data_IF_247780737370
#
_entry.id   IF_247780737370
#
_cell.length_a   1.000
_cell.length_b   1.000
_cell.length_c   1.000
_cell.angle_alpha   90.00
_cell.angle_beta   90.00
_cell.angle_gamma   90.00
#
_symmetry.space_group_name_H-M   'P 1'
#
loop_
_entity.id
_entity.type
_entity.pdbx_description
1 polymer ?
#
# COMPACT_ATOMS: atom_id res chain seq x y z
N UNK A 1 -48.35 -35.28 -24.99
CA UNK A 1 -47.86 -33.88 -23.91
C UNK A 1 -46.22 -33.45 -24.12
N UNK A 2 -46.37 -32.10 -24.08
CA UNK A 2 -44.44 -32.00 -24.11
C UNK A 2 -43.79 -31.22 -22.97
N UNK A 3 -42.95 -31.44 -22.71
CA UNK A 3 -42.23 -30.90 -21.54
C UNK A 3 -41.89 -29.84 -21.94
N UNK A 4 -42.17 -28.70 -21.36
CA UNK A 4 -41.33 -27.63 -21.44
C UNK A 4 -39.85 -27.77 -19.90
N UNK A 5 -38.51 -27.94 -20.80
CA UNK A 5 -37.32 -27.75 -19.85
C UNK A 5 -37.12 -26.11 -19.86
N UNK A 6 -37.78 -25.22 -19.04
CA UNK A 6 -37.14 -23.94 -19.16
C UNK A 6 -36.13 -23.95 -18.73
N UNK A 7 -34.77 -24.50 -19.41
CA UNK A 7 -33.18 -23.57 -19.15
C UNK A 7 -32.91 -22.35 -18.31
N UNK A 8 -33.10 -22.13 -17.00
CA UNK A 8 -33.01 -20.89 -16.63
C UNK A 8 -31.60 -20.58 -16.99
N UNK A 9 -30.70 -20.27 -17.55
CA UNK A 9 -29.29 -20.15 -17.82
C UNK A 9 -29.48 -18.54 -17.31
N UNK A 10 -29.05 -18.33 -15.82
CA UNK A 10 -29.01 -17.30 -15.25
C UNK A 10 -26.89 -17.01 -15.50
N UNK A 11 -26.66 -15.93 -16.46
CA UNK A 11 -25.74 -15.34 -16.72
C UNK A 11 -25.12 -14.89 -15.46
N UNK A 12 -24.10 -15.45 -14.98
CA UNK A 12 -23.31 -15.17 -13.41
C UNK A 12 -22.66 -14.59 -14.12
N UNK A 13 -22.47 -13.15 -14.32
CA UNK A 13 -21.55 -12.04 -14.67
C UNK A 13 -20.59 -12.17 -13.36
N UNK A 14 -19.27 -13.14 -13.95
CA UNK A 14 -18.24 -13.12 -12.85
C UNK A 14 -17.53 -10.91 -12.41
N UNK A 15 -17.76 -11.00 -11.41
CA UNK A 15 -17.26 -9.81 -10.84
C UNK A 15 -15.41 -9.68 -11.18
N UNK A 16 -14.96 -8.86 -11.38
CA UNK A 16 -13.67 -8.77 -11.40
C UNK A 16 -13.26 -8.24 -10.18
N UNK A 17 -13.28 -9.34 -8.89
CA UNK A 17 -12.45 -8.52 -7.64
C UNK A 17 -10.75 -8.11 -8.21
N UNK A 18 -10.68 -6.17 -8.72
CA UNK A 18 -9.70 -5.98 -8.77
C UNK A 18 -8.86 -6.07 -7.09
N UNK A 19 -7.92 -6.50 -6.79
CA UNK A 19 -6.97 -6.25 -5.90
C UNK A 19 -7.66 -7.17 -4.54
N UNK A 20 -8.03 -8.25 -4.74
CA UNK A 20 -9.06 -9.24 -3.62
C UNK A 20 -7.90 -9.83 -3.03
N UNK A 21 -8.38 -10.26 -1.45
CA UNK A 21 -7.50 -11.19 -0.77
C UNK A 21 -6.73 -12.13 -1.28
N UNK A 22 -5.09 -12.17 -1.14
CA UNK A 22 -4.55 -13.48 -1.28
C UNK A 22 -4.97 -14.58 -1.61
N UNK A 23 -4.63 -15.87 -2.25
CA UNK A 23 -5.17 -16.82 -2.73
C UNK A 23 -5.06 -17.76 -1.59
N UNK A 24 -3.46 -17.62 -1.51
CA UNK A 24 -3.25 -18.60 -0.12
C UNK A 24 -3.63 -18.26 1.17
N UNK A 25 -4.29 -17.24 1.53
CA UNK A 25 -4.90 -16.70 2.69
C UNK A 25 -4.19 -16.44 4.07
N UNK A 26 -2.57 -16.05 3.23
CA UNK A 26 -1.37 -15.11 4.11
C UNK A 26 -1.55 -13.89 4.51
N UNK A 27 -1.41 -13.45 5.13
CA UNK A 27 -0.74 -12.17 6.05
C UNK A 27 0.03 -11.67 4.72
N UNK A 28 -0.03 -10.46 3.92
CA UNK A 28 1.25 -10.20 3.16
C UNK A 28 2.29 -9.58 4.13
N UNK A 29 2.24 -9.00 5.38
CA UNK A 29 3.04 -8.68 6.41
C UNK A 29 3.68 -9.77 7.02
N UNK A 30 3.29 -10.78 7.92
CA UNK A 30 4.09 -11.27 8.35
C UNK A 30 3.75 -13.05 8.09
N UNK A 31 3.37 -13.36 7.10
CA UNK A 31 3.26 -14.42 6.50
C UNK A 31 2.25 -15.94 7.25
N UNK A 32 1.93 -15.36 8.45
CA UNK A 32 0.93 -16.13 9.06
C UNK A 32 -0.61 -16.34 7.98
N UNK A 33 -1.28 -17.75 8.17
CA UNK A 33 -2.86 -17.72 7.46
C UNK A 33 -3.58 -17.49 7.77
N UNK A 34 -4.86 -17.48 7.42
CA UNK A 34 -5.59 -16.92 8.33
C UNK A 34 -6.32 -17.81 9.47
N UNK A 35 -5.91 -18.78 9.24
CA UNK A 35 -6.26 -20.48 10.26
C UNK A 35 -5.34 -19.72 11.46
N UNK A 36 -4.47 -18.90 11.82
CA UNK A 36 -3.87 -18.64 12.56
C UNK A 36 -3.44 -17.75 13.52
N UNK A 37 -4.80 -16.43 12.56
CA UNK A 37 -5.42 -15.14 13.36
C UNK A 37 -6.34 -15.02 13.50
N UNK A 38 -6.01 -14.10 14.47
CA UNK A 38 -7.26 -13.65 15.09
C UNK A 38 -8.16 -13.08 14.12
N UNK A 39 -8.90 -13.13 14.60
CA UNK A 39 -10.50 -12.21 13.66
C UNK A 39 -10.07 -10.94 14.41
N UNK A 40 -10.45 -9.91 13.24
CA UNK A 40 -10.91 -8.40 14.02
C UNK A 40 -12.31 -8.66 14.47
N UNK A 41 -12.03 -7.93 15.67
CA UNK A 41 -13.36 -7.98 16.99
C UNK A 41 -14.16 -6.64 16.69
N UNK A 42 -15.27 -6.52 17.05
CA UNK A 42 -15.86 -4.75 17.07
C UNK A 42 -15.00 -4.61 18.02
N UNK A 43 -14.76 -2.78 17.59
CA UNK A 43 -14.09 -2.15 18.51
C UNK A 43 -15.05 -1.19 18.83
N UNK A 44 -15.26 -1.84 20.45
CA UNK A 44 -15.93 -0.74 21.25
C UNK A 44 -15.79 0.72 21.06
N UNK A 45 -14.59 1.00 20.60
CA UNK A 45 -13.97 2.84 20.43
C UNK A 45 -13.81 2.84 18.86
N UNK A 46 -14.51 4.21 18.60
CA UNK A 46 -14.72 4.76 17.53
C UNK A 46 -13.17 5.14 16.68
N UNK A 47 -12.13 4.38 17.14
CA UNK A 47 -11.06 4.69 16.93
C UNK A 47 -10.49 4.14 15.54
N UNK A 48 -11.64 3.31 15.06
CA UNK A 48 -11.80 2.74 13.82
C UNK A 48 -12.95 2.35 13.21
N UNK A 49 -13.20 3.47 12.29
CA UNK A 49 -14.66 3.73 11.47
C UNK A 49 -14.93 2.72 10.45
N UNK A 50 -14.85 1.52 11.24
CA UNK A 50 -15.08 0.38 9.66
C UNK A 50 -15.87 -0.83 11.26
N UNK A 51 -17.29 -0.83 11.37
CA UNK A 51 -17.95 -1.73 11.64
C UNK A 51 -18.13 -3.09 10.16
N UNK A 52 -17.66 -2.78 9.48
CA UNK A 52 -17.40 -3.20 7.89
C UNK A 52 -16.90 -4.40 8.17
N UNK A 53 -15.90 -4.18 9.27
CA UNK A 53 -14.38 -5.31 9.41
C UNK A 53 -14.48 -6.50 10.20
N UNK A 54 -15.75 -6.13 11.16
CA UNK A 54 -16.33 -7.41 11.91
C UNK A 54 -15.79 -9.15 11.53
N UNK A 55 -15.13 -9.69 12.13
CA UNK A 55 -15.09 -10.87 11.55
C UNK A 55 -13.99 -11.11 10.26
N UNK A 56 -13.55 -10.54 9.92
CA UNK A 56 -12.33 -10.32 8.88
C UNK A 56 -10.93 -11.00 9.72
N UNK A 57 -10.48 -11.70 8.52
CA UNK A 57 -9.21 -11.98 9.43
C UNK A 57 -8.00 -11.07 8.82
N UNK A 58 -8.26 -10.62 7.47
CA UNK A 58 -7.47 -9.85 6.90
C UNK A 58 -7.96 -8.54 5.94
N UNK A 59 -7.10 -7.53 6.35
CA UNK A 59 -7.90 -6.27 5.89
C UNK A 59 -6.55 -5.35 4.65
N UNK A 60 -7.29 -4.65 3.62
CA UNK A 60 -6.56 -4.30 3.23
C UNK A 60 -6.21 -3.16 3.02
N UNK A 61 -4.49 -2.52 3.56
CA UNK A 61 -4.28 -1.28 3.49
C UNK A 61 -3.05 -0.96 2.66
N UNK A 62 -2.77 0.19 2.64
CA UNK A 62 -2.09 0.95 1.85
C UNK A 62 -1.16 1.62 2.50
N UNK A 63 0.23 1.16 2.38
CA UNK A 63 1.43 1.21 2.62
C UNK A 63 2.28 2.18 1.85
N UNK A 64 3.46 3.17 2.15
CA UNK A 64 4.49 3.19 0.99
C UNK A 64 5.33 2.05 0.42
N UNK A 65 5.88 2.27 -0.19
CA UNK A 65 7.16 1.03 -0.76
C UNK A 65 8.07 1.13 0.01
N UNK A 66 8.59 2.34 0.32
CA UNK A 66 10.16 2.04 0.97
C UNK A 66 9.87 2.94 2.58
N UNK A 67 11.11 3.29 3.45
CA UNK A 67 11.18 4.06 4.39
C UNK A 67 11.10 4.97 4.08
N UNK A 68 9.91 5.94 5.23
CA UNK A 68 10.63 7.42 5.06
C UNK A 68 11.54 8.11 5.24
N UNK A 69 12.09 8.62 4.63
CA UNK A 69 13.66 9.33 4.52
C UNK A 69 13.06 11.29 4.66
N UNK A 70 13.37 11.39 5.43
CA UNK A 70 12.82 12.83 5.58
C UNK A 70 13.64 13.92 5.03
N UNK A 71 15.18 13.29 5.12
CA UNK A 71 16.07 14.33 3.99
C UNK A 71 15.82 14.07 2.62
N UNK A 72 15.47 12.85 2.02
CA UNK A 72 15.01 13.29 0.52
C UNK A 72 13.51 14.16 1.05
N UNK A 73 12.98 13.77 1.85
CA UNK A 73 11.04 14.64 2.22
C UNK A 73 11.44 16.35 1.52
N UNK A 74 12.75 16.84 2.82
CA UNK A 74 12.85 18.01 2.58
C UNK A 74 13.74 18.73 1.55
N UNK A 75 14.42 17.48 0.57
CA UNK A 75 15.60 18.06 -0.75
C UNK A 75 14.03 18.11 -1.78
N UNK A 76 13.04 17.30 -1.77
CA UNK A 76 11.83 17.42 -2.58
C UNK A 76 10.96 18.98 -2.84
N UNK A 77 11.15 19.29 -1.70
CA UNK A 77 10.45 20.09 -0.99
C UNK A 77 11.43 21.69 -1.72
N UNK A 78 12.15 21.69 -1.31
CA UNK A 78 13.29 22.55 -2.06
C UNK A 78 13.96 22.73 -3.37
N UNK A 79 13.61 21.38 -4.01
CA UNK A 79 13.66 21.55 -5.69
C UNK A 79 12.25 21.86 -6.18
N UNK A 80 10.86 21.51 -5.91
CA UNK A 80 9.86 21.83 -6.09
C UNK A 80 9.49 23.38 -6.08
N UNK A 81 10.27 24.57 -4.95
CA UNK A 81 10.25 25.58 -4.68
C UNK A 81 11.35 26.16 -5.60
N UNK A 82 12.39 25.57 -6.07
CA UNK A 82 13.28 26.34 -6.81
C UNK A 82 12.91 26.35 -8.37
N UNK A 83 12.06 24.66 -8.74
CA UNK A 83 11.29 24.78 -9.46
C UNK A 83 10.17 25.82 -9.61
N UNK A 84 9.60 26.15 -9.28
CA UNK A 84 8.45 27.20 -9.09
C UNK A 84 8.92 28.65 -9.44
N UNK A 85 10.26 28.98 -8.55
CA UNK A 85 10.70 29.80 -8.73
C UNK A 85 11.12 30.05 -9.92
N UNK A 86 11.86 29.16 -10.46
CA UNK A 86 11.77 29.70 -11.86
C UNK A 86 11.14 29.47 -13.12
N UNK A 87 9.88 29.14 -12.88
CA UNK A 87 9.09 29.01 -13.50
C UNK A 87 8.88 27.68 -14.61
N UNK A 88 9.62 26.61 -14.27
CA UNK A 88 9.42 25.40 -14.57
C UNK A 88 8.60 24.21 -14.33
N UNK A 89 7.16 24.86 -13.66
CA UNK A 89 6.50 23.57 -13.08
C UNK A 89 6.25 22.37 -14.03
N UNK A 90 7.00 22.06 -14.70
CA UNK A 90 6.39 20.78 -15.41
C UNK A 90 8.06 19.56 -16.07
N UNK A 91 8.61 20.53 -15.22
CA UNK A 91 9.99 20.20 -15.54
C UNK A 91 10.51 18.32 -15.12
N UNK A 92 11.19 17.51 -15.18
CA UNK A 92 11.60 16.77 -14.91
C UNK A 92 12.66 16.54 -13.28
N UNK A 93 11.82 16.58 -11.95
CA UNK A 93 12.39 17.03 -10.83
C UNK A 93 13.74 16.43 -10.70
N UNK A 94 14.21 15.05 -10.98
CA UNK A 94 15.24 14.27 -11.08
C UNK A 94 16.38 15.30 -11.64
N UNK A 95 16.15 15.96 -12.78
CA UNK A 95 17.10 17.05 -13.47
C UNK A 95 17.70 17.93 -12.44
N UNK A 96 16.65 18.61 -11.69
CA UNK A 96 16.97 19.40 -10.46
C UNK A 96 17.13 18.98 -9.23
N UNK A 97 16.96 17.71 -8.96
CA UNK A 97 17.61 16.92 -7.49
C UNK A 97 19.16 16.80 -7.98
N UNK A 98 19.61 16.46 -9.08
CA UNK A 98 21.04 16.28 -9.58
C UNK A 98 21.79 17.70 -9.55
N UNK A 99 21.06 18.50 -10.16
CA UNK A 99 21.65 20.12 -10.04
C UNK A 99 22.04 20.74 -8.69
N UNK A 100 21.19 20.30 -7.51
CA UNK A 100 20.80 21.34 -6.72
C UNK A 100 21.92 20.06 -5.12
N UNK A 101 21.87 18.99 -5.49
CA UNK A 101 22.67 17.18 -4.76
C UNK A 101 23.83 17.08 -5.16
N UNK A 102 24.00 17.26 -6.53
CA UNK A 102 24.71 16.37 -7.65
C UNK A 102 24.37 15.28 -7.61
N UNK A 103 24.73 14.59 -8.59
CA UNK A 103 24.34 13.55 -9.50
C UNK A 103 24.41 11.82 -8.35
N UNK A 104 24.96 11.96 -7.63
CA UNK A 104 25.03 10.39 -6.34
C UNK A 104 24.13 10.97 -5.43
N UNK A 105 23.93 12.16 -4.73
CA UNK A 105 22.91 12.41 -3.31
C UNK A 105 21.32 13.03 -4.37
N UNK A 106 21.94 13.61 -5.32
CA UNK A 106 20.16 13.84 -5.57
C UNK A 106 19.37 12.67 -6.39
N UNK A 107 20.27 12.02 -7.37
CA UNK A 107 19.19 10.79 -7.29
C UNK A 107 18.70 9.51 -5.96
N UNK A 108 20.12 9.25 -5.01
CA UNK A 108 19.56 8.67 -3.79
C UNK A 108 18.16 9.68 -3.54
N UNK A 109 17.86 10.90 -3.08
CA UNK A 109 17.12 11.66 -2.51
C UNK A 109 16.09 11.88 -3.35
N UNK A 110 16.25 11.88 -4.33
CA UNK A 110 14.97 11.42 -5.16
C UNK A 110 14.08 9.85 -5.41
N UNK A 111 14.87 8.82 -5.70
CA UNK A 111 14.40 7.85 -5.57
C UNK A 111 13.75 7.17 -4.10
N UNK A 112 14.51 7.83 -3.37
CA UNK A 112 13.81 7.48 -1.54
C UNK A 112 12.60 8.09 -1.56
N UNK A 113 12.11 9.36 -2.26
CA UNK A 113 11.05 10.34 -2.12
C UNK A 113 10.02 9.32 -3.03
N UNK A 114 10.15 8.74 -4.07
CA UNK A 114 9.59 8.14 -5.14
C UNK A 114 8.90 7.09 -4.47
N UNK A 115 10.21 6.59 -3.76
CA UNK A 115 9.57 5.30 -3.36
C UNK A 115 8.89 5.06 -1.93
N UNK A 116 9.21 6.22 -1.23
CA UNK A 116 7.91 6.76 0.02
C UNK A 116 6.55 7.08 -0.90
N UNK A 117 6.72 7.65 -1.37
CA UNK A 117 5.45 8.41 -2.07
C UNK A 117 4.63 7.23 -3.05
N UNK A 118 5.65 6.34 -3.39
CA UNK A 118 4.39 5.28 -4.48
C UNK A 118 3.62 4.02 -2.78
N UNK A 119 2.70 4.24 -3.12
CA UNK A 119 1.36 3.59 -2.77
C UNK A 119 1.20 1.88 -3.09
N UNK A 120 1.97 1.36 -2.58
CA UNK A 120 1.60 -0.02 -2.49
C UNK A 120 0.08 -0.69 -1.36
N UNK A 121 -0.79 -1.81 -1.97
CA UNK A 121 -1.54 -2.25 -0.79
C UNK A 121 -0.95 -3.42 -0.72
N UNK A 122 -1.53 -3.55 0.17
CA UNK A 122 -1.00 -4.58 1.51
C UNK A 122 -2.16 -5.78 1.98
N UNK A 123 -2.29 -6.71 2.19
CA UNK A 123 -3.59 -7.51 2.98
C UNK A 123 -2.98 -7.65 4.61
N UNK A 124 -3.26 -7.29 5.33
CA UNK A 124 -2.85 -6.92 6.92
C UNK A 124 -3.30 -7.55 7.79
N UNK A 125 -3.08 -8.54 8.77
CA UNK A 125 -3.62 -9.26 9.95
C UNK A 125 -3.60 -7.70 11.28
N UNK A 126 -4.73 -8.32 12.15
CA UNK A 126 -5.04 -7.82 13.46
C UNK A 126 -3.65 -6.73 13.57
N UNK A 127 -2.86 -7.99 13.86
CA UNK A 127 -1.17 -8.11 14.86
C UNK A 127 -0.59 -7.17 14.01
N UNK A 128 -0.64 -6.97 12.20
CA UNK A 128 0.04 -6.15 11.77
C UNK A 128 -0.16 -4.54 11.05
N UNK A 129 -1.93 -4.26 11.23
CA UNK A 129 -2.06 -3.14 10.46
C UNK A 129 -1.35 -2.11 11.56
N UNK A 130 -1.82 -2.40 12.86
CA UNK A 130 -1.46 -1.26 14.00
C UNK A 130 0.38 -1.03 13.74
N UNK A 131 1.16 -1.48 12.99
CA UNK A 131 2.61 -1.17 12.85
C UNK A 131 2.80 0.30 11.96
N UNK A 132 3.91 0.93 12.11
CA UNK A 132 3.87 2.12 11.61
C UNK A 132 4.51 1.69 10.18
N UNK A 133 4.89 2.76 9.36
CA UNK A 133 5.64 2.49 7.91
C UNK A 133 6.82 1.74 8.40
N UNK A 134 7.74 2.06 8.89
CA UNK A 134 8.88 1.92 9.34
C UNK A 134 8.96 0.27 10.05
N UNK A 135 8.30 -0.06 10.51
CA UNK A 135 7.83 -1.16 11.46
C UNK A 135 7.27 -2.35 10.50
N UNK A 136 6.74 -1.62 9.28
CA UNK A 136 6.43 -2.84 8.40
C UNK A 136 7.84 -3.01 7.60
N UNK A 137 7.80 -2.28 7.32
CA UNK A 137 9.45 -2.17 6.73
C UNK A 137 10.17 -3.66 6.91
N UNK A 138 11.14 -3.23 8.36
CA UNK A 138 11.87 -3.97 9.10
C UNK A 138 11.00 -5.75 8.97
N UNK A 139 9.55 -5.52 9.36
CA UNK A 139 9.16 -6.87 8.99
C UNK A 139 9.11 -7.39 7.74
N UNK A 140 8.78 -7.01 6.78
CA UNK A 140 9.08 -7.35 5.78
C UNK A 140 10.86 -7.84 5.10
N UNK A 141 11.39 -7.46 5.77
CA UNK A 141 12.81 -8.04 5.68
C UNK A 141 13.28 -8.96 6.31
N UNK A 142 13.05 -9.06 7.30
CA UNK A 142 12.66 -10.41 8.43
C UNK A 142 12.22 -11.76 7.90
N UNK A 143 11.20 -11.47 6.63
CA UNK A 143 11.04 -12.59 5.67
C UNK A 143 11.76 -12.76 4.67
N UNK A 144 12.28 -12.19 4.24
CA UNK A 144 13.29 -12.10 3.07
C UNK A 144 14.55 -13.06 3.15
N UNK A 145 14.59 -13.16 4.38
CA UNK A 145 15.76 -14.54 5.10
C UNK A 145 15.29 -15.83 4.95
#
# INVERSE_FOLDING_TARGET
>A
MKTKNTDNNSIVKSRLLINGPPTDERCECCGRHVSELVSFEKLDDDSFPFDEIEGAYLIKLFRGMGPYDMEADHAMDAVLYQMAEAGQTRGDPLEWFIKLYGEELGKKYYYSNMAASTVRSSWECRDCVVLDQNEYIERLDDRSV
#
